data_IF_278499388064
#
_entry.id   IF_278499388064
#
_cell.length_a   1.000
_cell.length_b   1.000
_cell.length_c   1.000
_cell.angle_alpha   90.00
_cell.angle_beta   90.00
_cell.angle_gamma   90.00
#
_symmetry.space_group_name_H-M   'P 1'
#
loop_
_entity.id
_entity.type
_entity.pdbx_description
1 polymer ?
#
# COMPACT_ATOMS: atom_id res chain seq x y z
N UNK A 1 -14.02 10.65 -3.08
CA UNK A 1 -13.70 9.41 -2.93
C UNK A 1 -12.36 9.10 -4.20
N UNK A 2 -11.08 9.07 -3.98
CA UNK A 2 -10.04 8.82 -4.64
C UNK A 2 -10.26 7.48 -4.80
N UNK A 3 -9.92 7.29 -6.36
CA UNK A 3 -10.38 5.67 -6.71
C UNK A 3 -8.73 4.99 -6.54
N UNK A 4 -8.26 4.37 -5.89
CA UNK A 4 -6.99 3.39 -5.54
C UNK A 4 -6.87 2.33 -6.50
N UNK A 5 -6.09 2.09 -7.23
CA UNK A 5 -6.09 0.54 -8.02
C UNK A 5 -4.74 0.55 -7.65
N UNK A 6 -4.60 -1.08 -8.43
CA UNK A 6 -2.91 -1.77 -8.47
C UNK A 6 -1.68 -1.16 -9.13
N UNK A 7 -2.36 -0.31 -9.95
CA UNK A 7 -1.41 1.00 -11.12
C UNK A 7 -0.76 2.38 -9.79
N UNK A 8 -2.03 2.69 -8.99
CA UNK A 8 -1.82 3.58 -7.72
C UNK A 8 -0.61 3.77 -7.55
N UNK A 9 0.42 4.54 -6.84
CA UNK A 9 1.57 4.84 -6.67
C UNK A 9 1.24 4.33 -4.86
N UNK A 10 2.45 4.18 -4.00
CA UNK A 10 2.40 3.98 -2.81
C UNK A 10 2.30 5.47 -1.98
N UNK A 11 2.92 6.19 -2.68
CA UNK A 11 2.86 7.82 -2.47
C UNK A 11 1.59 8.78 -2.70
N UNK A 12 0.48 8.35 -3.78
CA UNK A 12 -0.41 8.50 -3.80
C UNK A 12 -1.74 8.17 -2.96
N UNK A 13 -1.68 6.81 -2.36
CA UNK A 13 -2.03 6.16 -1.34
C UNK A 13 -1.96 6.97 -0.02
N UNK A 14 -0.35 6.88 0.38
CA UNK A 14 -0.11 7.66 1.32
C UNK A 14 -0.13 9.18 1.92
N UNK A 15 -0.24 9.97 0.28
CA UNK A 15 -1.11 11.21 0.60
C UNK A 15 -2.23 12.07 0.50
N UNK A 16 -2.96 10.66 0.32
CA UNK A 16 -4.40 10.77 0.50
C UNK A 16 -5.16 10.15 1.91
N UNK A 17 -6.06 10.95 2.77
CA UNK A 17 -6.29 10.84 4.08
C UNK A 17 -6.73 9.16 4.35
N UNK A 18 -8.13 8.60 3.10
CA UNK A 18 -8.62 7.70 3.34
C UNK A 18 -7.49 6.77 3.11
N UNK A 19 -6.64 6.84 1.92
CA UNK A 19 -5.24 5.64 1.83
C UNK A 19 -4.35 5.60 3.00
N UNK A 20 -3.82 6.70 3.55
CA UNK A 20 -3.20 6.50 4.50
C UNK A 20 -3.78 5.84 5.90
N UNK A 21 -4.94 5.73 6.19
CA UNK A 21 -5.41 5.61 7.01
C UNK A 21 -5.52 3.79 7.30
N UNK A 22 -6.21 3.13 5.78
CA UNK A 22 -5.77 1.75 5.48
C UNK A 22 -4.37 1.32 5.64
N UNK A 23 -3.82 2.31 4.97
CA UNK A 23 -2.12 1.42 4.55
C UNK A 23 -1.87 1.46 6.21
N UNK A 24 -1.99 2.53 6.96
CA UNK A 24 -1.42 2.67 8.85
C UNK A 24 -2.39 1.43 9.29
N UNK A 25 -3.52 0.85 9.14
CA UNK A 25 -4.46 -0.30 9.63
C UNK A 25 -3.83 -1.79 9.19
N UNK A 26 -3.18 -1.52 7.70
CA UNK A 26 -2.25 -3.33 7.79
C UNK A 26 -1.26 -3.10 7.69
N UNK A 27 -0.31 -2.06 7.45
CA UNK A 27 1.34 -1.63 7.42
C UNK A 27 1.71 -1.05 9.18
N UNK A 28 0.97 -0.46 9.70
CA UNK A 28 1.51 0.35 10.74
C UNK A 28 2.92 0.89 11.05
N UNK A 29 3.33 0.46 11.79
CA UNK A 29 4.74 0.77 12.08
C UNK A 29 5.90 0.47 10.51
N UNK A 30 5.14 -0.54 9.67
CA UNK A 30 6.01 -1.09 8.51
C UNK A 30 6.17 0.22 7.67
N UNK A 31 5.14 1.03 7.78
CA UNK A 31 5.08 2.61 7.03
C UNK A 31 6.59 3.50 7.63
N UNK A 32 7.00 3.28 8.20
CA UNK A 32 8.00 4.24 9.43
C UNK A 32 9.25 3.22 8.72
N UNK A 33 9.34 2.36 7.91
CA UNK A 33 10.14 1.54 7.46
C UNK A 33 10.91 2.14 6.84
N UNK A 34 12.67 2.00 6.66
CA UNK A 34 13.14 2.44 5.36
C UNK A 34 12.81 1.95 3.75
N UNK A 35 12.78 0.78 3.80
CA UNK A 35 12.52 -0.21 2.28
C UNK A 35 10.93 0.56 2.01
N UNK A 36 9.96 0.99 2.82
CA UNK A 36 8.71 1.12 2.81
C UNK A 36 8.77 2.70 1.60
N UNK A 37 9.67 3.56 2.32
CA UNK A 37 9.66 4.66 1.61
C UNK A 37 10.66 4.42 0.55
N UNK A 38 11.59 3.69 0.26
CA UNK A 38 12.29 3.54 -1.13
C UNK A 38 10.81 2.90 -2.17
N UNK A 39 9.79 2.29 -1.90
CA UNK A 39 8.91 2.06 -2.66
C UNK A 39 7.83 2.86 -2.73
N UNK A 40 7.84 4.30 -2.42
CA UNK A 40 6.62 4.92 -2.44
C UNK A 40 6.18 5.48 -3.83
N UNK A 41 7.32 5.52 -4.39
CA UNK A 41 7.03 5.83 -6.08
C UNK A 41 6.84 4.87 -6.79
N UNK A 42 6.65 3.72 -6.03
CA UNK A 42 6.34 2.22 -7.00
C UNK A 42 4.44 2.07 -6.76
N UNK A 43 4.27 1.16 -8.01
CA UNK A 43 2.60 0.97 -8.03
C UNK A 43 2.38 -0.30 -6.70
N UNK A 44 1.33 -0.40 -6.20
CA UNK A 44 0.67 -0.92 -5.61
C UNK A 44 1.10 -2.34 -5.83
N UNK A 45 0.72 -2.86 -6.92
CA UNK A 45 1.38 -4.35 -8.04
C UNK A 45 3.07 -4.35 -7.54
N UNK A 46 3.97 -3.29 -8.12
CA UNK A 46 5.35 -3.21 -7.95
C UNK A 46 5.65 -3.36 -6.55
N UNK A 47 5.07 -3.22 -5.65
CA UNK A 47 5.35 -2.75 -3.93
C UNK A 47 5.32 -4.19 -3.78
N UNK A 48 4.44 -4.89 -3.95
CA UNK A 48 3.76 -6.41 -3.42
C UNK A 48 4.87 -7.61 -4.07
N UNK A 49 5.63 -7.45 -5.34
CA UNK A 49 6.17 -8.02 -6.19
C UNK A 49 7.70 -7.96 -5.74
N UNK A 50 7.89 -6.83 -5.32
CA UNK A 50 9.57 -6.69 -5.26
C UNK A 50 9.52 -7.01 -3.57
N UNK A 51 8.41 -6.83 -2.72
CA UNK A 51 8.83 -7.37 -0.94
C UNK A 51 8.93 -9.05 -0.68
N UNK A 52 10.77 -9.21 -0.62
CA UNK A 52 11.31 -10.23 -0.34
C UNK A 52 10.52 -10.88 0.64
N UNK A 53 9.89 -10.17 2.01
CA UNK A 53 9.32 -11.08 2.87
C UNK A 53 7.70 -11.19 3.01
N UNK A 54 7.62 -12.57 2.50
CA UNK A 54 6.42 -13.40 2.52
C UNK A 54 5.50 -12.27 3.68
N UNK A 55 5.26 -12.52 5.14
CA UNK A 55 4.34 -11.78 6.00
C UNK A 55 4.66 -10.39 5.65
N UNK A 56 4.82 -9.70 5.17
CA UNK A 56 5.18 -8.47 4.89
C UNK A 56 4.44 -8.08 3.20
N UNK A 57 4.50 -9.26 2.38
CA UNK A 57 3.57 -9.18 1.09
C UNK A 57 2.24 -9.68 1.67
N UNK A 58 1.99 -10.27 2.27
CA UNK A 58 0.28 -10.49 2.79
C UNK A 58 -0.08 -9.47 3.84
N UNK A 59 0.45 -8.50 3.97
CA UNK A 59 0.19 -7.44 4.36
C UNK A 59 -0.38 -5.95 3.62
N UNK A 60 0.77 -6.11 2.37
CA UNK A 60 0.55 -5.35 1.63
C UNK A 60 -0.74 -5.71 -0.10
N UNK A 61 -0.96 -7.15 -0.02
CA UNK A 61 -1.50 -7.73 -0.64
C UNK A 61 -3.25 -7.42 0.14
N UNK A 62 -2.77 -7.57 1.35
CA UNK A 62 -4.63 -7.23 1.94
C UNK A 62 -4.87 -5.69 2.07
N UNK A 63 -3.60 -5.13 2.28
CA UNK A 63 -3.97 -3.09 1.64
C UNK A 63 -4.67 -3.10 0.10
N UNK A 64 -3.90 -3.73 -0.27
CA UNK A 64 -4.26 -3.33 -2.06
C UNK A 64 -5.70 -3.81 -2.16
N UNK A 65 -5.94 -5.21 -1.55
CA UNK A 65 -7.41 -5.63 -1.42
C UNK A 65 -8.24 -5.14 -1.08
N UNK A 66 -8.39 -4.14 -0.28
CA UNK A 66 -9.34 -2.89 0.76
C UNK A 66 -9.14 -1.81 -0.07
N UNK A 67 -8.08 -1.40 -0.57
CA UNK A 67 -7.88 -0.34 -1.21
C UNK A 67 -8.79 -0.17 -2.47
N UNK A 68 -8.78 -1.44 -2.95
CA UNK A 68 -9.17 -2.27 -4.33
C UNK A 68 -10.64 -2.21 -4.06
N UNK A 69 -11.35 -3.22 -2.77
CA UNK A 69 -12.39 -3.25 -2.59
C UNK A 69 -13.71 -2.10 -1.85
N UNK A 70 -12.92 -0.91 -1.64
CA UNK A 70 -14.12 0.15 -1.49
C UNK A 70 -14.36 0.64 -2.87
N UNK A 71 -14.58 0.12 -3.71
CA UNK A 71 -14.82 0.64 -5.03
C UNK A 71 -16.33 0.00 -5.32
N UNK A 72 -16.82 -1.07 -4.58
CA UNK A 72 -18.27 -1.69 -4.54
C UNK A 72 -19.30 -1.03 -3.83
#
# INVERSE_FOLDING_TARGET
MTKFNENSTLEEVLTNEEGLEIATKHLGSLLERPVIKQFKHKTLAEVETMIPVPAFKKKVSSLIEELTENQK
#
